data_IF_130060089886
#
_entry.id   IF_130060089886
#
_cell.length_a   1.000
_cell.length_b   1.000
_cell.length_c   1.000
_cell.angle_alpha   90.00
_cell.angle_beta   90.00
_cell.angle_gamma   90.00
#
_symmetry.space_group_name_H-M   'P 1'
#
loop_
_entity.id
_entity.type
_entity.pdbx_description
1 polymer ?
#
# COMPACT_ATOMS: atom_id res chain seq x y z
N UNK A 1 -1.41 39.33 -5.02
CA UNK A 1 -1.72 38.38 -3.78
C UNK A 1 -1.67 37.58 -3.82
N UNK A 2 -0.65 37.05 -2.66
CA UNK A 2 -0.27 35.50 -2.85
C UNK A 2 -1.29 34.77 -1.81
N UNK A 3 -1.72 33.54 -2.45
CA UNK A 3 -2.73 32.72 -1.70
C UNK A 3 -1.91 32.10 -0.93
N UNK A 4 -1.54 32.38 0.02
CA UNK A 4 -1.22 31.25 0.68
C UNK A 4 -2.18 29.93 1.24
N UNK A 5 -1.43 29.06 0.79
CA UNK A 5 -2.18 27.70 1.46
C UNK A 5 -1.21 27.53 3.02
N UNK A 6 -1.85 27.23 4.00
CA UNK A 6 -1.08 26.73 5.27
C UNK A 6 -1.63 25.29 5.59
N UNK A 7 -0.86 24.12 5.63
CA UNK A 7 -1.20 22.52 5.93
C UNK A 7 -0.18 22.24 6.82
N UNK A 8 -0.56 21.40 7.59
CA UNK A 8 -0.01 20.74 8.67
C UNK A 8 -0.17 19.12 7.77
N UNK A 9 1.40 18.40 7.55
CA UNK A 9 1.27 16.81 7.18
C UNK A 9 1.77 15.84 8.17
N UNK A 10 0.93 14.98 8.78
CA UNK A 10 1.93 13.87 9.55
C UNK A 10 1.85 12.92 8.77
N UNK A 11 2.64 11.92 8.69
CA UNK A 11 3.02 10.74 8.77
C UNK A 11 3.16 9.60 9.48
N UNK A 12 3.21 8.51 9.52
CA UNK A 12 3.61 7.57 10.47
C UNK A 12 3.70 6.26 9.63
N UNK A 13 4.47 5.54 9.46
CA UNK A 13 4.99 4.61 9.13
C UNK A 13 5.59 3.17 9.73
N UNK A 14 5.24 1.58 9.86
CA UNK A 14 5.54 0.91 10.78
C UNK A 14 5.96 -0.20 9.73
N UNK A 15 7.06 -1.15 10.09
CA UNK A 15 6.88 -2.30 9.41
C UNK A 15 8.20 -3.42 10.83
N UNK A 16 7.19 -4.32 10.80
CA UNK A 16 7.55 -5.20 11.89
C UNK A 16 7.89 -6.63 11.25
N UNK A 17 9.64 -7.20 11.62
CA UNK A 17 9.37 -8.23 11.15
C UNK A 17 9.92 -9.05 11.89
N UNK A 18 9.23 -10.88 12.37
CA UNK A 18 9.47 -11.56 13.13
C UNK A 18 9.35 -13.13 12.34
N UNK A 19 10.47 -13.90 12.82
CA UNK A 19 11.00 -15.35 12.71
C UNK A 19 10.73 -15.73 13.36
N UNK A 20 9.97 -17.08 13.27
CA UNK A 20 9.79 -17.87 14.03
C UNK A 20 10.45 -19.41 13.90
N UNK A 21 10.73 -20.20 14.45
CA UNK A 21 11.97 -21.19 14.42
C UNK A 21 13.00 -20.72 13.28
N UNK A 22 13.29 -21.62 12.51
CA UNK A 22 14.68 -21.17 11.11
C UNK A 22 13.55 -20.74 9.72
N UNK A 23 11.75 -21.04 9.77
CA UNK A 23 11.54 -21.06 8.60
C UNK A 23 10.23 -20.27 7.95
N UNK A 24 9.71 -20.14 9.19
CA UNK A 24 8.39 -19.15 9.37
C UNK A 24 8.95 -17.83 9.55
N UNK A 25 8.33 -16.52 9.04
CA UNK A 25 8.81 -14.96 8.84
C UNK A 25 7.83 -14.28 8.69
N UNK A 26 7.31 -13.47 9.41
CA UNK A 26 6.19 -12.47 9.78
C UNK A 26 6.47 -11.74 8.90
N UNK A 27 5.80 -10.79 8.64
CA UNK A 27 6.03 -9.19 8.19
C UNK A 27 4.50 -9.00 8.00
N UNK A 28 4.58 -7.64 9.14
CA UNK A 28 3.67 -6.39 9.47
C UNK A 28 4.07 -4.97 8.50
N UNK A 29 3.13 -4.73 8.06
CA UNK A 29 3.63 -2.93 7.93
C UNK A 29 2.15 -2.23 8.16
N UNK A 30 2.49 -1.00 8.46
CA UNK A 30 1.38 0.06 8.76
C UNK A 30 1.73 1.00 8.49
N UNK A 31 0.60 1.55 7.54
CA UNK A 31 1.01 3.45 7.43
C UNK A 31 -0.22 4.28 7.59
N UNK A 32 -0.03 5.38 8.01
CA UNK A 32 -1.33 6.73 8.26
C UNK A 32 -0.82 7.82 8.08
N UNK A 33 -1.30 8.54 7.30
CA UNK A 33 -0.84 9.81 6.68
C UNK A 33 -2.37 10.46 6.89
N UNK A 34 -1.77 11.68 7.23
CA UNK A 34 -2.95 12.87 7.42
C UNK A 34 -2.54 14.22 6.90
N UNK A 35 -3.09 15.20 6.35
CA UNK A 35 -3.27 16.59 5.99
C UNK A 35 -4.30 17.27 6.51
N UNK A 36 -3.66 17.97 6.95
CA UNK A 36 -4.76 19.22 7.72
C UNK A 36 -4.45 20.21 7.06
N UNK A 37 -5.52 20.97 6.30
CA UNK A 37 -5.54 22.65 5.82
C UNK A 37 -6.63 23.25 5.92
N UNK A 38 -6.73 24.83 5.54
CA UNK A 38 -7.96 25.18 5.47
C UNK A 38 -8.25 25.09 3.33
N UNK A 39 -7.71 24.65 3.24
CA UNK A 39 -7.93 24.46 1.17
C UNK A 39 -7.35 23.51 0.88
N UNK A 40 -8.12 22.20 0.50
CA UNK A 40 -7.54 21.02 -0.26
C UNK A 40 -7.17 20.69 -1.38
N UNK A 41 -7.76 21.88 -2.25
CA UNK A 41 -7.94 22.09 -3.42
C UNK A 41 -6.42 22.49 -4.28
N UNK A 42 -5.98 23.73 -2.87
CA UNK A 42 -4.82 24.32 -3.46
C UNK A 42 -3.28 23.36 -2.65
N UNK A 43 -3.61 21.83 -1.78
CA UNK A 43 -2.36 21.18 -1.48
C UNK A 43 -2.24 20.83 -2.89
N UNK A 44 -0.86 21.04 -2.97
CA UNK A 44 -0.26 20.19 -4.79
C UNK A 44 -0.43 18.89 -4.35
N UNK A 45 -0.55 17.86 -5.32
CA UNK A 45 -0.81 16.76 -5.83
C UNK A 45 0.00 15.64 -5.30
N UNK A 46 1.12 16.20 -5.19
CA UNK A 46 2.43 15.45 -5.09
C UNK A 46 2.07 15.46 -2.91
N UNK A 47 1.99 16.58 -2.64
CA UNK A 47 1.37 16.24 -0.59
C UNK A 47 0.27 15.32 -0.94
N UNK A 48 -0.81 15.31 -1.13
CA UNK A 48 -2.08 14.42 -1.35
C UNK A 48 -1.31 12.54 -1.17
N UNK A 49 -2.62 12.17 -0.12
CA UNK A 49 -2.57 10.75 -0.34
C UNK A 49 -3.05 10.01 -1.29
N UNK A 50 -2.69 8.77 -1.82
CA UNK A 50 -2.98 7.87 -3.23
C UNK A 50 -2.56 6.52 -2.51
N UNK A 51 -3.80 5.37 -2.41
CA UNK A 51 -3.39 4.07 -1.86
C UNK A 51 -3.20 3.13 -3.23
N UNK A 52 -2.84 2.16 -3.09
CA UNK A 52 -2.87 1.00 -4.05
C UNK A 52 -1.39 1.05 -4.64
N UNK A 53 -0.81 -0.49 -5.00
CA UNK A 53 0.49 -0.61 -5.79
C UNK A 53 0.69 -1.98 -4.71
N UNK A 54 1.98 -1.80 -5.06
CA UNK A 54 3.39 -2.76 -4.30
C UNK A 54 3.08 -2.80 -2.95
N UNK A 55 3.34 -1.28 -2.46
CA UNK A 55 3.86 -1.27 -1.13
C UNK A 55 2.33 -0.21 0.03
N UNK A 56 1.54 -0.50 -0.57
CA UNK A 56 0.32 -0.20 -0.28
C UNK A 56 -0.80 -0.93 0.25
N UNK A 57 -1.59 -1.12 -1.59
CA UNK A 57 -2.76 -2.32 -1.05
C UNK A 57 -2.12 -3.00 -2.44
N UNK A 58 -1.44 -4.23 -2.83
CA UNK A 58 -1.13 -5.18 -3.70
C UNK A 58 -2.82 -5.74 -4.16
N UNK A 59 -2.99 -5.81 -5.45
CA UNK A 59 -3.99 -5.92 -6.28
C UNK A 59 -4.84 -5.10 -7.09
N UNK A 60 -4.07 -3.69 -6.73
CA UNK A 60 -4.55 -2.64 -6.99
C UNK A 60 -3.99 -1.93 -7.83
N UNK A 61 -4.06 -0.93 -8.99
CA UNK A 61 -3.02 -0.04 -9.69
C UNK A 61 -2.32 0.58 -8.67
N UNK A 62 -1.31 1.59 -8.95
CA UNK A 62 -0.30 2.12 -8.44
C UNK A 62 -1.05 3.30 -7.74
N UNK A 63 -1.20 3.96 -6.73
CA UNK A 63 -2.31 5.34 -6.98
C UNK A 63 -3.22 5.19 -7.39
N UNK A 64 -4.12 3.70 -7.31
CA UNK A 64 -5.71 4.28 -8.03
C UNK A 64 -6.31 4.43 -7.48
N UNK A 65 -6.69 4.34 -5.91
CA UNK A 65 -7.37 4.45 -4.92
C UNK A 65 -7.06 5.81 -4.16
N UNK A 66 -8.24 6.67 -4.75
CA UNK A 66 -8.62 8.26 -3.58
C UNK A 66 -9.59 8.70 -4.15
N UNK A 67 -10.26 9.56 -3.08
CA UNK A 67 -11.54 10.27 -4.12
C UNK A 67 -11.28 10.85 -5.31
N UNK A 68 -12.67 10.80 -5.90
CA UNK A 68 -12.91 10.87 -7.26
C UNK A 68 -13.21 12.71 -7.47
N UNK A 69 -12.91 13.45 -8.51
CA UNK A 69 -13.65 14.25 -8.75
C UNK A 69 -14.89 14.43 -9.52
N UNK A 70 -15.43 15.42 -10.22
CA UNK A 70 -16.79 15.27 -11.05
C UNK A 70 -16.27 14.62 -12.17
N UNK A 71 -15.47 15.32 -12.68
CA UNK A 71 -14.32 14.39 -14.11
C UNK A 71 -14.18 13.20 -13.67
N UNK A 72 -14.71 12.58 -13.11
CA UNK A 72 -13.98 10.72 -12.99
C UNK A 72 -12.58 10.77 -12.08
N UNK A 73 -11.57 11.92 -12.91
CA UNK A 73 -10.30 11.83 -12.17
C UNK A 73 -9.83 11.63 -10.75
N UNK A 74 -9.00 10.87 -10.46
CA UNK A 74 -8.18 11.09 -8.94
C UNK A 74 -7.80 12.27 -8.19
N UNK A 75 -8.85 13.00 -7.44
CA UNK A 75 -8.36 13.96 -6.75
C UNK A 75 -7.46 13.84 -5.66
N UNK A 76 -6.84 12.89 -5.41
CA UNK A 76 -6.17 12.83 -3.64
C UNK A 76 -6.74 13.04 -2.85
N UNK A 77 -6.30 12.41 -1.16
CA UNK A 77 -7.04 12.09 -0.22
C UNK A 77 -6.19 13.25 0.51
N UNK A 78 -6.82 13.44 1.88
CA UNK A 78 -6.54 14.35 3.04
C UNK A 78 -5.99 13.27 3.91
N UNK A 79 -6.55 12.42 4.02
CA UNK A 79 -6.66 11.01 4.86
C UNK A 79 -6.12 9.52 4.33
N UNK A 80 -5.21 9.04 4.71
CA UNK A 80 -4.72 7.48 4.41
C UNK A 80 -4.31 6.39 5.51
N UNK A 81 -4.77 5.64 5.39
CA UNK A 81 -4.95 4.65 6.14
C UNK A 81 -4.17 3.17 5.39
N UNK A 82 -3.22 2.67 5.40
CA UNK A 82 -2.99 1.31 4.89
C UNK A 82 -2.59 0.02 5.75
N UNK A 83 -2.90 -1.12 5.80
CA UNK A 83 -1.95 -1.89 6.44
C UNK A 83 -1.42 -3.11 4.97
N UNK A 84 -0.92 -4.34 6.63
CA UNK A 84 -0.34 -5.32 5.48
C UNK A 84 0.14 -6.52 6.43
N UNK A 85 -0.62 -7.63 6.31
CA UNK A 85 0.05 -9.35 6.92
C UNK A 85 1.15 -9.88 5.73
N UNK A 86 1.99 -9.88 5.92
CA UNK A 86 2.42 -10.94 5.16
C UNK A 86 3.37 -12.26 5.84
N UNK A 87 3.20 -13.69 5.16
CA UNK A 87 3.94 -14.70 6.00
C UNK A 87 4.48 -15.32 4.63
N UNK A 88 5.65 -15.81 5.41
CA UNK A 88 6.79 -16.02 4.32
C UNK A 88 7.10 -17.51 5.13
N UNK A 89 7.33 -17.90 4.14
CA UNK A 89 7.66 -20.11 4.40
C UNK A 89 9.00 -19.88 3.90
N UNK A 90 10.08 -20.57 4.58
CA UNK A 90 11.07 -20.94 3.54
C UNK A 90 11.03 -22.32 3.29
N UNK A 91 10.91 -22.21 1.85
CA UNK A 91 10.63 -24.03 1.24
C UNK A 91 11.38 -24.80 1.29
N UNK A 92 13.31 -23.81 0.79
CA UNK A 92 14.82 -24.90 0.58
C UNK A 92 15.25 -23.65 0.26
N UNK A 93 16.31 -24.00 0.95
CA UNK A 93 17.69 -23.35 0.64
C UNK A 93 17.14 -21.48 0.68
N UNK A 94 17.37 -20.94 -0.44
CA UNK A 94 17.28 -19.35 -0.34
C UNK A 94 15.65 -18.98 -1.06
N UNK A 95 14.44 -20.33 -0.53
CA UNK A 95 13.81 -20.11 -1.97
C UNK A 95 12.57 -20.05 -0.42
N UNK A 96 11.54 -18.61 -0.73
CA UNK A 96 10.53 -18.45 0.27
C UNK A 96 9.10 -18.77 -0.37
N UNK A 97 8.32 -18.82 0.23
CA UNK A 97 7.07 -18.69 -0.59
C UNK A 97 6.25 -17.56 0.39
N UNK A 98 5.59 -17.00 -0.02
CA UNK A 98 4.57 -15.76 0.55
C UNK A 98 3.37 -15.91 0.14
N UNK A 99 2.66 -15.45 1.50
CA UNK A 99 0.99 -15.28 0.89
C UNK A 99 0.63 -13.80 2.19
N UNK A 100 -0.43 -12.72 1.07
CA UNK A 100 -0.30 -11.57 1.83
C UNK A 100 -1.82 -11.34 2.06
N UNK A 101 -2.07 -10.50 2.63
CA UNK A 101 -3.32 -9.50 2.37
C UNK A 101 -2.71 -7.85 2.96
N UNK A 102 -3.45 -7.24 1.99
CA UNK A 102 -3.18 -6.29 2.11
C UNK A 102 -4.69 -5.06 2.45
N UNK A 103 -5.18 -4.28 2.97
CA UNK A 103 -6.05 -3.71 3.29
C UNK A 103 -5.62 -2.32 3.67
N UNK A 104 -6.44 -0.95 2.90
CA UNK A 104 -6.45 -0.12 3.30
C UNK A 104 -7.57 1.35 2.77
N UNK A 105 -6.88 2.48 3.19
CA UNK A 105 -8.07 3.33 2.36
C UNK A 105 -7.34 4.57 2.13
N UNK A 106 -7.76 5.77 1.23
CA UNK A 106 -7.39 6.79 0.95
C UNK A 106 -8.55 7.81 0.91
N UNK A 107 -8.91 8.51 1.65
CA UNK A 107 -10.07 9.24 2.07
C UNK A 107 -10.08 10.77 2.53
N UNK A 108 -11.19 11.89 2.15
CA UNK A 108 -11.37 12.76 2.66
C UNK A 108 -11.90 13.36 4.28
N UNK A 109 -12.89 12.25 4.64
CA UNK A 109 -13.53 12.76 5.45
C UNK A 109 -13.54 10.56 6.41
N UNK A 110 -13.22 10.52 7.51
CA UNK A 110 -13.76 9.26 7.77
C UNK A 110 -14.88 8.42 7.44
N UNK A 111 -16.00 9.41 7.10
CA UNK A 111 -17.65 9.52 7.12
C UNK A 111 -17.25 8.21 5.60
N UNK A 112 -16.97 8.63 5.12
CA UNK A 112 -16.81 8.36 3.56
C UNK A 112 -16.13 7.18 3.31
N UNK A 113 -16.01 6.17 4.12
CA UNK A 113 -14.91 5.34 4.80
C UNK A 113 -14.98 4.12 3.27
N UNK A 114 -13.86 3.68 2.69
CA UNK A 114 -13.90 2.58 1.29
C UNK A 114 -13.22 1.52 1.51
N UNK A 115 -13.11 1.15 2.55
CA UNK A 115 -11.67 -0.26 2.51
C UNK A 115 -11.45 -1.01 1.31
N UNK A 116 -10.59 -0.53 0.36
CA UNK A 116 -9.87 -1.69 -0.20
C UNK A 116 -8.94 -2.63 0.24
N UNK A 117 -9.35 -4.20 -0.34
CA UNK A 117 -8.62 -5.29 0.24
C UNK A 117 -8.16 -5.75 -0.77
N UNK A 118 -6.11 -6.02 -1.17
CA UNK A 118 -6.31 -7.03 -2.17
C UNK A 118 -5.39 -7.84 -1.14
N UNK A 119 -5.40 -9.84 -2.35
CA UNK A 119 -4.60 -10.40 -1.39
C UNK A 119 -3.84 -11.35 -2.90
N UNK A 120 -2.69 -12.27 -2.10
CA UNK A 120 -2.17 -12.74 -3.51
C UNK A 120 -1.02 -13.27 -2.18
N UNK A 121 -0.08 -13.87 -3.45
CA UNK A 121 0.99 -14.80 -2.89
C UNK A 121 2.20 -14.27 -4.10
N UNK A 122 3.36 -15.00 -3.43
CA UNK A 122 4.83 -14.85 -3.98
C UNK A 122 5.82 -15.62 -3.63
N UNK A 123 6.81 -15.08 -4.27
CA UNK A 123 8.20 -15.96 -4.30
C UNK A 123 9.44 -15.04 -3.35
N UNK A 124 9.91 -14.84 -2.76
CA UNK A 124 11.27 -14.63 -1.77
C UNK A 124 12.51 -15.27 -2.77
N UNK A 125 13.35 -14.95 -3.00
CA UNK A 125 15.06 -14.90 -3.47
C UNK A 125 15.92 -14.61 -3.16
N UNK A 126 16.54 -15.03 -2.10
CA UNK A 126 17.91 -14.69 -1.76
C UNK A 126 19.04 -15.02 -3.06
N UNK A 127 18.68 -13.68 -3.71
CA UNK A 127 20.16 -14.01 -5.25
C UNK A 127 21.30 -13.30 -4.69
N UNK A 128 22.40 -13.81 -5.52
CA UNK A 128 23.79 -13.50 -5.54
C UNK A 128 23.74 -12.17 -4.91
N UNK A 129 23.33 -11.33 -5.71
CA UNK A 129 22.96 -9.57 -5.34
C UNK A 129 22.30 -8.99 -4.85
N UNK A 130 21.49 -9.80 -4.07
CA UNK A 130 20.67 -9.61 -2.92
C UNK A 130 19.23 -10.30 -2.71
N UNK A 131 17.70 -9.68 -2.19
CA UNK A 131 16.88 -10.27 -2.39
C UNK A 131 15.86 -9.85 -3.40
N UNK A 132 15.45 -10.64 -4.01
CA UNK A 132 14.26 -10.96 -5.61
C UNK A 132 13.08 -10.63 -4.53
N UNK A 133 11.72 -9.97 -4.70
CA UNK A 133 10.51 -10.34 -5.13
C UNK A 133 9.85 -10.61 -6.08
N UNK A 134 9.23 -11.92 -5.74
CA UNK A 134 7.57 -11.72 -7.10
C UNK A 134 6.42 -11.86 -6.38
N UNK A 135 5.50 -10.92 -6.51
CA UNK A 135 4.46 -10.98 -6.24
C UNK A 135 2.75 -11.17 -7.19
N UNK A 136 1.94 -11.65 -6.74
CA UNK A 136 1.18 -11.87 -7.92
C UNK A 136 -0.59 -12.08 -7.15
N UNK A 137 -1.30 -10.30 -7.56
CA UNK A 137 -2.45 -10.10 -6.44
C UNK A 137 -3.66 -9.83 -7.39
N UNK A 138 -4.69 -9.67 -6.35
CA UNK A 138 -5.98 -9.61 -7.22
C UNK A 138 -6.42 -8.67 -5.98
N UNK A 139 -7.35 -7.99 -6.25
CA UNK A 139 -8.30 -7.25 -5.04
C UNK A 139 -9.33 -8.71 -4.57
N UNK A 140 -9.97 -8.28 -3.70
CA UNK A 140 -11.03 -9.35 -3.01
C UNK A 140 -12.23 -8.18 -2.37
N UNK A 141 -13.12 -9.02 -2.89
CA UNK A 141 -14.61 -8.33 -2.62
C UNK A 141 -15.05 -6.61 -2.83
N UNK A 142 -14.03 -6.60 -4.23
CA UNK A 142 -14.18 -5.41 -4.83
C UNK A 142 -15.31 -5.81 -6.08
N UNK A 143 -15.95 -4.73 -6.56
CA UNK A 143 -17.36 -4.81 -7.53
C UNK A 143 -17.02 -4.42 -8.71
N UNK A 144 -15.75 -3.14 -8.46
CA UNK A 144 -15.72 -2.67 -9.87
C UNK A 144 -14.31 -2.97 -10.43
N UNK A 145 -13.57 -3.20 -9.20
CA UNK A 145 -12.02 -3.60 -9.60
C UNK A 145 -11.78 -5.26 -9.65
N UNK A 146 -10.83 -5.58 -11.06
CA UNK A 146 -10.81 -7.18 -11.36
C UNK A 146 -9.55 -7.05 -12.16
N UNK A 147 -9.05 -8.23 -12.04
CA UNK A 147 -7.83 -8.42 -12.80
C UNK A 147 -6.43 -8.63 -12.05
N UNK A 148 -5.55 -9.42 -12.19
CA UNK A 148 -4.13 -9.52 -11.40
C UNK A 148 -3.47 -8.94 -11.80
N UNK A 149 -2.68 -8.15 -10.48
CA UNK A 149 -1.36 -7.19 -10.57
C UNK A 149 -0.22 -8.01 -10.38
N UNK A 150 1.05 -7.99 -10.96
CA UNK A 150 2.11 -8.53 -10.82
C UNK A 150 3.03 -7.43 -10.47
N UNK A 151 3.85 -7.96 -9.38
CA UNK A 151 5.31 -6.69 -8.86
C UNK A 151 6.45 -8.02 -9.30
N UNK A 152 7.83 -7.38 -9.60
CA UNK A 152 9.06 -7.55 -9.34
C UNK A 152 9.83 -6.46 -8.79
N UNK A 153 10.29 -6.72 -7.89
CA UNK A 153 11.39 -6.14 -6.71
C UNK A 153 12.90 -6.47 -6.72
N UNK A 154 13.86 -5.50 -6.52
CA UNK A 154 15.16 -5.97 -6.49
C UNK A 154 15.18 -4.79 -4.48
N UNK A 155 16.09 -5.69 -3.98
CA UNK A 155 16.52 -4.98 -2.45
C UNK A 155 15.56 -5.17 -1.58
N UNK A 156 16.12 -4.53 -0.89
CA UNK A 156 15.70 -4.49 0.79
C UNK A 156 13.64 -4.76 1.06
N UNK A 157 13.16 -5.67 1.38
CA UNK A 157 11.56 -5.58 1.79
C UNK A 157 11.21 -3.88 2.79
N UNK A 158 11.90 -3.07 2.81
CA UNK A 158 11.93 -1.96 3.92
C UNK A 158 11.58 -1.15 3.13
#
# INVERSE_FOLDING_TARGET
MGFRVDFALLQAQNVWIRTLGEKNRFVVRGQVGWIETNDFDKVPPDLRFFAGGDRSIRGYKFQGISPRGDDGKLTGASKMVTGSLEYQYNVTGRWWGAMFVDSGQAVNKFSDSNFKTGAGVGVRWQSPVGPVKLDIAAPVGDQETHGLQFYIGLGPEL
#
